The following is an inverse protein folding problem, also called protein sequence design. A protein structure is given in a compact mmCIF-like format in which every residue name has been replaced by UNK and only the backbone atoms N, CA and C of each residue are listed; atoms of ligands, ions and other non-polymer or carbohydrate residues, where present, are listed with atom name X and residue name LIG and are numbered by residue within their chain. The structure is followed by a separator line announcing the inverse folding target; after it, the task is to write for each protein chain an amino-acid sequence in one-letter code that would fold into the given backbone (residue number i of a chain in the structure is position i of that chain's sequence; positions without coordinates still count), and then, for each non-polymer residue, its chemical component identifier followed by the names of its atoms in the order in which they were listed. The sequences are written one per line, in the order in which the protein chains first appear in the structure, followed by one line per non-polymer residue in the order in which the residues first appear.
data_IF_852844838763
#
_entry.id   IF_852844838763
#
_cell.length_a   1.000
_cell.length_b   1.000
_cell.length_c   1.000
_cell.angle_alpha   90.00
_cell.angle_beta   90.00
_cell.angle_gamma   90.00
#
_symmetry.space_group_name_H-M   'P 1'
#
loop_
_entity.id
_entity.type
_entity.pdbx_description
1 polymer ?
#
# COMPACT_ATOMS: atom_id res chain seq x y z
N UNK A 1 -8.94 19.78 -8.26
CA UNK A 1 -9.53 18.53 -8.86
C UNK A 1 -8.63 17.25 -9.24
N UNK A 2 -7.98 16.76 -8.27
CA UNK A 2 -6.89 15.57 -8.95
C UNK A 2 -7.70 13.93 -8.59
N UNK A 3 -7.50 14.22 -10.06
CA UNK A 3 -8.25 12.44 -10.49
C UNK A 3 -8.00 11.36 -9.58
N UNK A 4 -8.71 10.77 -8.71
CA UNK A 4 -8.20 9.38 -8.05
C UNK A 4 -7.88 8.57 -8.57
N UNK A 5 -6.98 8.13 -8.96
CA UNK A 5 -6.63 6.87 -10.16
C UNK A 5 -6.51 6.05 -9.11
N UNK A 6 -7.09 4.59 -9.02
CA UNK A 6 -6.66 3.58 -8.85
C UNK A 6 -6.50 2.64 -9.66
N UNK A 7 -5.31 2.38 -10.00
CA UNK A 7 -4.96 1.32 -11.23
C UNK A 7 -5.23 -0.17 -10.83
N UNK A 8 -6.27 -0.65 -11.26
CA UNK A 8 -6.52 -2.09 -11.57
C UNK A 8 -5.89 -3.12 -12.55
N UNK A 9 -4.62 -3.43 -12.19
CA UNK A 9 -3.88 -4.48 -13.60
C UNK A 9 -4.55 -6.00 -13.41
N UNK A 10 -6.15 -6.20 -13.95
CA UNK A 10 -6.18 -7.43 -14.20
C UNK A 10 -5.69 -7.99 -15.19
N UNK A 11 -4.59 -9.24 -15.06
CA UNK A 11 -4.30 -9.98 -15.52
C UNK A 11 -5.21 -11.58 -15.84
N UNK A 12 -5.81 -11.29 -16.67
CA UNK A 12 -6.55 -12.60 -17.51
C UNK A 12 -6.40 -14.16 -17.40
N UNK A 13 -7.25 -15.23 -16.09
CA UNK A 13 -7.26 -15.88 -16.03
C UNK A 13 -7.76 -16.21 -15.09
N UNK A 14 -9.00 -16.65 -14.60
CA UNK A 14 -9.86 -16.95 -13.69
C UNK A 14 -9.28 -17.15 -12.19
N UNK A 15 -8.23 -16.27 -11.54
CA UNK A 15 -7.91 -16.28 -10.65
C UNK A 15 -7.62 -14.76 -10.60
N UNK A 16 -8.28 -14.42 -9.08
CA UNK A 16 -8.26 -12.75 -8.57
C UNK A 16 -6.84 -12.36 -9.45
N UNK A 17 -6.67 -10.74 -9.24
CA UNK A 17 -5.49 -10.14 -9.83
C UNK A 17 -4.49 -10.36 -9.20
N UNK A 18 -3.23 -10.68 -9.70
CA UNK A 18 -1.93 -10.80 -8.78
C UNK A 18 -1.50 -9.55 -8.55
N UNK A 19 -1.57 -8.49 -8.51
CA UNK A 19 -0.98 -7.37 -8.19
C UNK A 19 -2.01 -6.00 -8.32
N UNK A 20 -2.03 -5.37 -7.16
CA UNK A 20 -3.10 -4.15 -7.15
C UNK A 20 -2.21 -2.82 -6.39
N UNK A 21 -2.25 -1.93 -7.48
CA UNK A 21 -1.65 -0.44 -7.01
C UNK A 21 -2.54 0.48 -6.52
N UNK A 22 -2.31 1.00 -5.17
CA UNK A 22 -3.48 2.11 -4.65
C UNK A 22 -2.43 2.90 -4.71
N UNK A 23 -3.29 4.61 -5.11
CA UNK A 23 -2.39 5.27 -4.71
C UNK A 23 -3.38 6.70 -4.40
N UNK A 24 -3.41 7.15 -3.33
CA UNK A 24 -3.95 8.20 -2.54
C UNK A 24 -5.23 7.80 -1.70
N UNK A 25 -5.35 6.19 -1.39
CA UNK A 25 -6.38 5.87 -1.17
C UNK A 25 -7.21 6.13 0.06
N UNK A 26 -5.91 6.40 1.18
CA UNK A 26 -6.00 6.74 2.23
C UNK A 26 -6.14 8.04 2.66
N UNK A 27 -6.22 9.19 1.83
CA UNK A 27 -5.90 11.02 1.99
C UNK A 27 -7.60 11.40 2.33
N UNK A 28 -8.51 10.83 2.60
CA UNK A 28 -9.98 10.92 3.20
C UNK A 28 -10.65 9.91 4.44
N UNK A 29 -9.36 9.15 4.84
CA UNK A 29 -9.28 8.08 6.09
C UNK A 29 -8.83 8.69 7.29
N UNK A 30 -9.60 7.99 8.15
CA UNK A 30 -8.89 8.44 9.77
C UNK A 30 -7.66 7.19 9.87
N UNK A 31 -7.47 7.32 11.05
CA UNK A 31 -6.42 5.99 11.51
C UNK A 31 -6.87 4.86 11.71
N UNK A 32 -8.15 5.04 12.63
CA UNK A 32 -9.27 3.77 12.62
C UNK A 32 -9.69 3.26 11.63
N UNK A 33 -9.72 3.68 10.38
CA UNK A 33 -10.34 3.39 9.28
C UNK A 33 -9.23 2.48 8.07
N UNK A 34 -8.06 3.54 8.27
CA UNK A 34 -6.90 2.83 7.58
C UNK A 34 -6.07 1.50 8.65
N UNK A 35 -6.09 1.54 9.26
CA UNK A 35 -6.02 0.23 10.11
C UNK A 35 -6.57 -0.71 9.86
N UNK A 36 -8.41 -0.93 9.53
CA UNK A 36 -9.03 -1.66 8.98
C UNK A 36 -8.62 -2.15 7.82
N UNK A 37 -8.68 -1.02 6.89
CA UNK A 37 -8.03 -1.74 5.37
C UNK A 37 -7.26 -2.76 5.19
N UNK A 38 -5.83 -2.19 6.25
CA UNK A 38 -4.73 -3.20 6.09
C UNK A 38 -4.80 -4.15 6.54
N UNK A 39 -5.40 -4.60 7.46
CA UNK A 39 -5.93 -5.66 7.62
C UNK A 39 -7.03 -6.22 6.65
N UNK A 40 -8.36 -6.23 6.24
CA UNK A 40 -8.84 -6.21 5.35
C UNK A 40 -8.08 -7.16 4.39
N UNK A 41 -7.18 -6.37 3.74
CA UNK A 41 -6.09 -6.27 2.04
C UNK A 41 -5.54 -8.11 2.41
N UNK A 42 -4.86 -7.86 3.61
CA UNK A 42 -4.03 -9.13 4.47
C UNK A 42 -4.86 -10.01 4.63
N UNK A 43 -6.18 -9.98 5.14
CA UNK A 43 -7.14 -11.55 5.17
C UNK A 43 -7.57 -11.69 4.11
N UNK A 44 -8.45 -10.86 3.20
CA UNK A 44 -8.83 -11.47 2.45
C UNK A 44 -8.21 -11.37 0.90
N UNK A 45 -7.05 -11.17 0.77
CA UNK A 45 -6.32 -11.36 -0.60
C UNK A 45 -4.89 -11.72 -0.26
N UNK A 46 -4.72 -12.74 0.48
CA UNK A 46 -3.52 -13.66 1.32
C UNK A 46 -2.62 -14.27 0.00
N UNK A 47 -3.12 -14.07 -1.30
CA UNK A 47 -2.11 -14.79 -2.72
C UNK A 47 -2.01 -13.39 -3.59
N UNK A 48 -2.15 -12.10 -3.25
CA UNK A 48 -2.48 -11.08 -4.09
C UNK A 48 -0.99 -10.15 -3.45
N UNK A 49 0.28 -9.31 -4.13
CA UNK A 49 0.28 -8.52 -3.75
C UNK A 49 -0.06 -6.98 -4.48
N UNK A 50 -0.14 -5.87 -2.76
CA UNK A 50 -0.39 -4.77 -2.89
C UNK A 50 0.77 -3.36 -3.03
N UNK A 51 0.54 -2.85 -3.71
CA UNK A 51 1.46 -1.35 -3.36
C UNK A 51 0.67 -0.87 -2.78
N UNK A 52 0.89 0.10 -2.04
CA UNK A 52 -0.10 0.88 -1.35
C UNK A 52 0.77 1.93 -1.42
N UNK A 53 0.57 3.73 -1.99
CA UNK A 53 1.16 4.30 -1.76
C UNK A 53 -0.11 5.33 -0.68
N UNK A 54 0.76 5.82 0.04
CA UNK A 54 -0.23 6.46 1.52
C UNK A 54 0.60 7.58 2.27
N UNK A 55 0.51 8.27 2.82
CA UNK A 55 0.98 9.17 3.72
C UNK A 55 0.60 8.84 5.59
N UNK A 56 -0.59 8.03 5.75
CA UNK A 56 -0.73 7.27 7.16
C UNK A 56 -0.07 6.53 7.65
N UNK A 57 0.57 6.81 8.78
CA UNK A 57 1.31 5.49 9.72
C UNK A 57 0.62 4.64 10.16
N UNK A 58 -0.68 4.53 10.11
CA UNK A 58 -1.98 3.43 10.30
C UNK A 58 -2.13 2.44 9.13
N UNK A 59 -1.49 2.58 8.00
CA UNK A 59 -1.41 1.91 6.56
C UNK A 59 0.28 1.11 6.84
N UNK A 60 1.14 2.26 7.58
CA UNK A 60 2.86 1.68 7.14
C UNK A 60 2.77 0.75 8.87
N UNK A 61 1.74 -0.10 9.30
CA UNK A 61 1.86 -0.82 10.88
C UNK A 61 1.47 -2.23 10.07
N UNK A 62 0.80 -1.85 8.47
CA UNK A 62 0.48 -3.20 8.56
C UNK A 62 0.84 -3.92 7.40
N UNK A 63 2.09 -3.14 6.97
CA UNK A 63 2.66 -3.61 5.59
C UNK A 63 4.00 -4.75 5.75
N UNK A 64 3.96 -5.45 5.12
CA UNK A 64 5.48 -6.45 5.19
C UNK A 64 6.51 -5.22 4.67
N UNK A 65 5.96 -4.97 3.87
CA UNK A 65 7.78 -4.01 3.57
C UNK A 65 7.17 -2.20 3.15
N UNK A 66 8.32 -1.61 3.91
CA UNK A 66 7.93 0.07 3.48
C UNK A 66 9.32 0.47 2.69
N UNK A 67 8.55 1.22 1.79
CA UNK A 67 9.51 2.21 1.28
C UNK A 67 9.68 3.34 1.06
N UNK A 68 10.15 4.06 1.54
CA UNK A 68 10.01 5.58 1.72
C UNK A 68 11.18 6.39 0.71
N UNK A 69 10.31 7.53 0.32
CA UNK A 69 11.05 8.51 -0.68
C UNK A 69 11.37 9.41 0.06
N UNK A 70 12.82 9.95 -0.47
CA UNK A 70 13.42 11.39 0.19
C UNK A 70 13.81 12.25 -0.88
N UNK A 71 13.97 12.87 -0.96
CA UNK A 71 14.57 13.83 -1.95
C UNK A 71 15.79 14.73 -1.09
N UNK A 72 16.95 14.22 -1.57
CA UNK A 72 18.19 14.44 -0.83
C UNK A 72 19.01 14.89 -2.09
N UNK A 73 19.92 16.11 -2.03
CA UNK A 73 20.68 16.73 -3.09
C UNK A 73 20.02 17.18 -4.25
N UNK A 74 18.84 17.28 -4.76
CA UNK A 74 18.00 17.21 -5.84
C UNK A 74 17.93 15.85 -6.60
N UNK A 75 18.07 14.76 -5.66
CA UNK A 75 17.86 13.56 -6.03
C UNK A 75 16.55 12.72 -5.30
N UNK A 76 16.31 12.54 -6.03
CA UNK A 76 14.83 11.65 -4.98
C UNK A 76 15.53 9.56 -5.04
N UNK A 77 15.48 9.54 -3.64
CA UNK A 77 15.99 8.36 -3.38
C UNK A 77 15.26 7.53 -2.34
N UNK A 78 15.06 6.12 -2.08
CA UNK A 78 14.38 5.29 -1.59
C UNK A 78 14.89 4.61 -0.77
N UNK A 79 14.66 4.46 0.34
CA UNK A 79 14.73 3.53 1.73
C UNK A 79 13.76 2.47 1.89
N UNK A 80 14.28 1.34 1.85
CA UNK A 80 13.57 0.21 1.97
C UNK A 80 13.83 -0.36 3.39
N UNK A 81 12.89 -1.01 4.10
CA UNK A 81 12.71 -1.10 5.25
C UNK A 81 11.70 -2.61 5.48
N UNK A 82 12.34 -3.59 6.00
CA UNK A 82 10.91 -4.71 6.30
C UNK A 82 10.66 -5.10 7.62
N UNK A 83 9.58 -5.06 7.72
CA UNK A 83 8.61 -4.87 9.01
C UNK A 83 8.78 -6.36 9.98
N UNK A 84 9.76 -6.34 11.03
CA UNK A 84 9.76 -7.08 11.81
C UNK A 84 8.43 -7.95 12.52
N UNK A 85 8.48 -9.07 12.43
CA UNK A 85 7.30 -9.86 12.79
C UNK A 85 7.64 -10.08 14.21
N UNK A 86 6.32 -9.23 14.95
CA UNK A 86 6.38 -9.58 16.14
C UNK A 86 5.84 -11.57 15.90
N UNK A 87 6.83 -12.63 16.70
CA UNK A 87 6.11 -13.32 16.91
C UNK A 87 5.02 -13.66 18.20
#
# INVERSE_FOLDING_TARGET
MALRSVLLLEVFGNNHSPLYILDEVDAALDLSHTQNIGRMIKTHFPHSQFIVVSLKEGMFSNANVIFRTKFVDGISTVQRTVAVKKK
#
